data_IF_369973385243
#
_entry.id   IF_369973385243
#
_cell.length_a   1.000
_cell.length_b   1.000
_cell.length_c   1.000
_cell.angle_alpha   90.00
_cell.angle_beta   90.00
_cell.angle_gamma   90.00
#
_symmetry.space_group_name_H-M   'P 1'
#
loop_
_entity.id
_entity.type
_entity.pdbx_description
1 polymer ?
#
# COMPACT_ATOMS: atom_id res chain seq x y z
N UNK A 1 -11.50 -24.03 -11.73
CA UNK A 1 -12.02 -22.60 -10.93
C UNK A 1 -10.72 -21.72 -11.21
N UNK A 2 -10.64 -20.85 -11.64
CA UNK A 2 -9.30 -19.90 -11.88
C UNK A 2 -9.00 -18.79 -10.28
N UNK A 3 -8.64 -19.05 -9.60
CA UNK A 3 -8.71 -18.13 -8.23
C UNK A 3 -7.43 -16.83 -8.42
N UNK A 4 -8.21 -15.82 -8.13
CA UNK A 4 -7.23 -14.58 -8.40
C UNK A 4 -7.51 -13.76 -6.94
N UNK A 5 -6.15 -13.14 -6.74
CA UNK A 5 -6.03 -12.68 -5.51
C UNK A 5 -5.74 -11.42 -5.81
N UNK A 6 -6.12 -10.51 -5.27
CA UNK A 6 -5.70 -8.68 -5.45
C UNK A 6 -4.14 -8.56 -4.34
N UNK A 7 -3.28 -8.47 -4.52
CA UNK A 7 -1.76 -8.25 -3.75
C UNK A 7 -1.63 -6.83 -3.83
N UNK A 8 -1.47 -6.19 -2.56
CA UNK A 8 -0.92 -4.87 -2.23
C UNK A 8 0.20 -4.78 -1.61
N UNK A 9 0.97 -4.39 -1.95
CA UNK A 9 2.71 -4.15 -1.53
C UNK A 9 2.55 -2.57 -1.18
N UNK A 10 2.80 -2.42 0.32
CA UNK A 10 3.27 -1.30 0.45
C UNK A 10 4.62 -1.42 1.01
N UNK A 11 5.81 -0.88 -0.14
CA UNK A 11 6.81 -0.41 -0.03
C UNK A 11 7.26 1.12 1.14
N UNK A 12 8.35 0.76 0.83
CA UNK A 12 8.83 1.98 1.38
C UNK A 12 9.45 3.42 0.93
N UNK A 13 9.32 2.89 -0.66
CA UNK A 13 9.75 3.62 -1.88
C UNK A 13 8.72 3.91 -2.61
N UNK A 14 7.88 3.15 -2.63
CA UNK A 14 6.56 2.96 -3.56
C UNK A 14 5.98 1.93 -3.07
N UNK A 15 4.36 2.01 -3.78
CA UNK A 15 3.21 0.70 -3.36
C UNK A 15 3.20 -0.03 -4.93
N UNK A 16 2.43 -1.04 -4.71
CA UNK A 16 2.58 -1.71 -6.07
C UNK A 16 0.69 -2.64 -5.36
N UNK A 17 0.15 -2.87 -7.42
CA UNK A 17 -1.22 -3.53 -6.54
C UNK A 17 -1.45 -4.63 -8.42
N UNK A 18 -1.38 -5.52 -8.29
CA UNK A 18 -1.24 -6.60 -8.71
C UNK A 18 -1.77 -7.63 -8.47
N UNK A 19 -2.58 -8.26 -9.64
CA UNK A 19 -3.54 -9.97 -9.56
C UNK A 19 -2.69 -10.90 -9.28
N UNK A 20 -2.81 -11.99 -8.74
CA UNK A 20 -1.78 -13.28 -8.54
C UNK A 20 -3.02 -14.23 -8.86
N UNK A 21 -2.46 -14.90 -10.10
CA UNK A 21 -3.20 -16.08 -9.85
C UNK A 21 -2.98 -17.20 -9.99
N UNK A 22 -3.18 -18.33 -9.41
CA UNK A 22 -3.21 -19.84 -9.01
C UNK A 22 -2.23 -20.50 -9.25
N UNK A 23 -1.88 -20.41 -10.49
CA UNK A 23 -0.77 -20.74 -11.21
C UNK A 23 0.68 -19.91 -11.57
N UNK A 24 0.38 -18.98 -10.44
CA UNK A 24 1.60 -18.40 -9.71
C UNK A 24 1.92 -16.78 -10.60
N UNK A 25 0.75 -16.40 -11.61
CA UNK A 25 1.32 -15.56 -12.66
C UNK A 25 0.66 -14.23 -12.14
N UNK A 26 1.36 -13.73 -12.70
CA UNK A 26 1.21 -11.79 -12.09
C UNK A 26 0.80 -11.12 -13.27
N UNK A 27 -0.30 -10.19 -13.17
CA UNK A 27 -0.74 -9.59 -13.88
C UNK A 27 -1.64 -8.27 -13.35
N UNK A 28 -1.61 -7.20 -14.49
CA UNK A 28 -1.87 -5.84 -14.14
C UNK A 28 -1.82 -5.36 -13.04
N UNK A 29 -0.23 -5.35 -12.65
CA UNK A 29 0.65 -4.66 -12.42
C UNK A 29 0.56 -3.38 -12.23
N UNK A 30 0.54 -2.42 -11.09
CA UNK A 30 0.62 -1.20 -10.91
C UNK A 30 1.03 -0.54 -10.00
N UNK A 31 2.00 0.73 -10.09
CA UNK A 31 2.98 1.17 -9.44
C UNK A 31 2.55 2.80 -8.79
N UNK A 32 3.20 3.10 -7.61
CA UNK A 32 3.05 4.25 -7.78
C UNK A 32 3.87 4.78 -7.03
N UNK A 33 4.52 5.89 -7.00
CA UNK A 33 5.81 6.35 -5.73
C UNK A 33 5.38 6.62 -4.55
N UNK A 34 5.81 6.75 -3.98
CA UNK A 34 5.05 6.82 -2.03
C UNK A 34 6.50 7.37 -1.45
N UNK A 35 6.98 8.60 -1.80
CA UNK A 35 8.60 8.69 -0.93
C UNK A 35 8.47 9.20 0.61
N UNK A 36 9.10 8.86 1.33
CA UNK A 36 8.99 9.57 2.52
C UNK A 36 9.83 10.95 2.90
N UNK A 37 9.45 11.71 3.72
CA UNK A 37 10.09 12.92 3.97
C UNK A 37 10.84 12.90 4.97
N UNK A 38 11.79 14.04 4.93
CA UNK A 38 13.12 13.91 5.83
C UNK A 38 13.23 15.29 6.44
N UNK A 39 12.30 15.57 7.47
CA UNK A 39 12.74 17.08 8.03
C UNK A 39 13.98 17.57 8.48
N UNK A 40 14.64 16.39 8.73
CA UNK A 40 15.88 16.68 9.29
C UNK A 40 16.52 15.33 9.68
N UNK A 41 17.70 15.41 9.91
CA UNK A 41 18.58 14.13 9.64
C UNK A 41 18.31 13.39 10.80
N UNK A 42 17.53 12.10 11.11
CA UNK A 42 17.83 10.69 11.41
C UNK A 42 16.21 10.67 11.58
N UNK A 43 15.22 11.53 11.15
CA UNK A 43 14.01 11.29 10.90
C UNK A 43 13.43 11.13 9.45
N UNK A 44 12.64 10.00 9.52
CA UNK A 44 11.93 9.86 8.06
C UNK A 44 10.53 9.77 8.62
N UNK A 45 9.82 10.17 7.12
CA UNK A 45 8.31 9.96 7.99
C UNK A 45 7.69 9.64 6.49
N UNK A 46 5.98 9.28 6.79
CA UNK A 46 5.45 9.29 5.41
C UNK A 46 3.99 10.35 6.42
N UNK A 47 3.21 10.49 5.29
CA UNK A 47 2.07 11.34 5.35
C UNK A 47 0.92 9.89 5.16
N UNK A 48 0.64 9.25 6.37
CA UNK A 48 -0.83 7.85 6.21
C UNK A 48 -1.84 8.01 5.56
N UNK A 49 -2.04 9.20 5.42
CA UNK A 49 -3.56 9.84 4.49
C UNK A 49 -3.20 9.53 3.00
N UNK A 50 -2.45 10.39 2.66
CA UNK A 50 -1.28 10.22 1.34
C UNK A 50 -1.26 8.86 1.18
N UNK A 51 -0.55 8.15 2.12
CA UNK A 51 -0.33 6.49 1.59
C UNK A 51 -1.62 5.55 1.51
N UNK A 52 -2.25 5.95 2.38
CA UNK A 52 -3.80 5.26 2.21
C UNK A 52 -4.04 5.63 0.69
N UNK A 53 -4.54 6.84 0.00
CA UNK A 53 -5.30 6.99 -1.01
C UNK A 53 -4.43 6.39 -1.97
N UNK A 54 -2.89 6.60 -2.00
CA UNK A 54 -1.95 6.36 -3.25
C UNK A 54 -2.57 4.09 -3.09
N UNK A 55 -2.44 3.82 -1.94
CA UNK A 55 -3.24 2.51 -1.71
C UNK A 55 -4.06 2.51 -2.63
N UNK A 56 -5.33 3.31 -2.22
CA UNK A 56 -6.26 3.21 -3.25
C UNK A 56 -6.59 3.24 -4.47
N UNK A 57 -5.69 3.93 -5.30
CA UNK A 57 -5.28 4.56 -6.45
C UNK A 57 -4.77 3.52 -7.49
N UNK A 58 -4.04 2.89 -7.10
CA UNK A 58 -3.29 1.11 -7.16
C UNK A 58 -4.28 0.32 -7.31
N UNK A 59 -5.04 0.09 -6.40
CA UNK A 59 -5.60 -0.93 -5.99
C UNK A 59 -7.16 -0.88 -6.86
N UNK A 60 -7.35 0.52 -7.28
CA UNK A 60 -8.74 0.33 -8.12
C UNK A 60 -8.20 0.46 -9.38
N UNK A 61 -6.89 0.83 -9.90
CA UNK A 61 -6.28 0.44 -11.53
C UNK A 61 -6.34 -0.71 -11.50
N UNK A 62 -6.27 -1.58 -10.61
CA UNK A 62 -5.67 -2.76 -10.97
C UNK A 62 -6.78 -3.88 -11.16
N UNK A 63 -8.03 -3.64 -10.16
CA UNK A 63 -9.34 -4.28 -10.17
C UNK A 63 -9.81 -3.54 -11.56
N UNK A 64 -9.80 -2.70 -11.87
CA UNK A 64 -10.74 -1.90 -12.83
C UNK A 64 -10.09 -2.75 -14.45
N UNK A 65 -9.06 -3.08 -14.24
CA UNK A 65 -8.12 -3.77 -15.29
C UNK A 65 -8.69 -5.43 -15.32
N UNK A 66 -9.06 -6.35 -14.25
CA UNK A 66 -8.81 -7.34 -13.69
C UNK A 66 -10.31 -7.76 -13.49
N UNK A 67 -11.01 -6.88 -12.97
CA UNK A 67 -12.11 -7.33 -12.78
C UNK A 67 -12.39 -7.67 -11.63
N UNK A 68 -12.94 -9.03 -11.31
CA UNK A 68 -13.28 -9.30 -9.78
C UNK A 68 -12.24 -10.27 -9.25
N UNK A 69 -12.02 -10.27 -8.17
CA UNK A 69 -11.15 -11.22 -7.38
C UNK A 69 -11.78 -11.85 -5.99
N UNK A 70 -11.11 -12.86 -5.84
CA UNK A 70 -11.69 -14.07 -4.53
C UNK A 70 -11.22 -13.34 -3.44
N UNK A 71 -10.14 -12.63 -3.42
CA UNK A 71 -9.30 -12.51 -1.94
C UNK A 71 -7.96 -11.34 -1.97
N UNK A 72 -7.78 -10.84 -0.46
CA UNK A 72 -6.98 -9.14 -0.97
C UNK A 72 -5.51 -9.67 0.13
N UNK A 73 -4.49 -10.05 -0.32
CA UNK A 73 -3.43 -9.83 0.49
C UNK A 73 -2.70 -8.48 0.24
N UNK A 74 -2.11 -7.96 1.89
CA UNK A 74 -1.42 -6.72 2.02
C UNK A 74 -0.29 -7.49 2.24
N UNK A 75 0.98 -6.71 1.78
CA UNK A 75 2.44 -6.91 2.56
C UNK A 75 2.35 -5.15 2.35
N UNK A 76 3.51 -5.12 4.02
CA UNK A 76 3.69 -3.64 4.33
C UNK A 76 5.45 -3.06 4.72
N UNK A 77 6.05 -2.61 4.64
CA UNK A 77 6.72 -2.60 5.33
C UNK A 77 7.11 -2.59 6.85
N UNK A 78 8.43 -3.16 7.33
CA UNK A 78 8.49 -3.38 8.78
C UNK A 78 8.57 -2.04 9.11
N UNK A 79 8.75 -2.15 10.49
CA UNK A 79 8.81 -1.52 11.75
C UNK A 79 8.52 -0.19 11.88
N UNK A 80 7.57 0.19 11.23
CA UNK A 80 6.98 1.63 10.98
C UNK A 80 5.76 1.68 11.53
N UNK A 81 5.69 2.91 12.26
CA UNK A 81 4.68 3.26 13.06
C UNK A 81 3.61 4.48 12.88
N UNK A 82 2.20 3.98 12.84
CA UNK A 82 1.42 4.96 13.13
C UNK A 82 0.47 5.04 14.15
N UNK A 83 0.03 6.14 14.25
CA UNK A 83 -0.69 6.45 15.61
C UNK A 83 -2.22 7.27 14.96
N UNK A 84 -3.10 6.31 15.84
CA UNK A 84 -4.50 7.41 14.73
C UNK A 84 -5.40 7.59 16.01
N UNK A 85 -6.42 8.14 15.67
CA UNK A 85 -7.48 8.53 17.27
C UNK A 85 -8.67 7.16 16.86
N UNK A 86 -8.77 6.51 17.80
CA UNK A 86 -9.65 5.35 17.54
C UNK A 86 -11.09 6.05 17.36
N UNK A 87 -11.84 6.85 17.88
CA UNK A 87 -12.99 7.66 17.22
C UNK A 87 -13.26 7.54 15.95
N UNK A 88 -11.90 8.79 15.30
CA UNK A 88 -11.93 9.04 13.85
C UNK A 88 -11.75 8.57 12.81
N UNK A 89 -10.72 7.35 13.40
CA UNK A 89 -9.73 6.72 12.28
C UNK A 89 -8.71 7.73 11.79
N UNK A 90 -8.21 8.95 12.30
CA UNK A 90 -7.44 10.13 11.38
C UNK A 90 -6.18 9.32 11.94
N UNK A 91 -5.26 10.08 11.54
CA UNK A 91 -3.36 9.53 11.97
C UNK A 91 -3.44 11.21 13.01
N UNK A 92 -3.07 11.28 13.92
CA UNK A 92 -2.18 12.38 14.94
C UNK A 92 -1.10 13.12 14.54
N UNK A 93 -0.62 12.09 13.93
CA UNK A 93 0.84 13.02 13.09
C UNK A 93 1.24 11.66 12.07
N UNK A 94 2.29 12.12 11.52
CA UNK A 94 3.28 11.56 10.61
C UNK A 94 3.23 10.35 10.65
N UNK A 95 3.52 9.00 9.78
CA UNK A 95 3.94 7.86 10.22
C UNK A 95 5.48 7.70 10.21
N UNK A 96 6.18 7.48 11.32
CA UNK A 96 7.33 6.97 11.01
C UNK A 96 7.90 6.10 10.61
N UNK A 97 8.82 6.03 10.10
CA UNK A 97 9.88 4.79 8.78
C UNK A 97 10.75 4.20 10.07
N UNK A 98 11.19 3.00 9.76
CA UNK A 98 12.02 2.78 9.80
C UNK A 98 13.39 3.13 9.65
N UNK A 99 13.54 3.63 8.45
CA UNK A 99 14.47 4.52 7.64
C UNK A 99 15.45 5.40 8.95
#
# INVERSE_FOLDING_TARGET
MAVSVLVIDVGTTGLRAAVVRNDGSIAHLNYELCSPTSPFSGLVEFDALAMRDAVLRVAHKTLAAAGKVEAVGITTQRASTVVWDANTGLPIGPSLSWQ
#
